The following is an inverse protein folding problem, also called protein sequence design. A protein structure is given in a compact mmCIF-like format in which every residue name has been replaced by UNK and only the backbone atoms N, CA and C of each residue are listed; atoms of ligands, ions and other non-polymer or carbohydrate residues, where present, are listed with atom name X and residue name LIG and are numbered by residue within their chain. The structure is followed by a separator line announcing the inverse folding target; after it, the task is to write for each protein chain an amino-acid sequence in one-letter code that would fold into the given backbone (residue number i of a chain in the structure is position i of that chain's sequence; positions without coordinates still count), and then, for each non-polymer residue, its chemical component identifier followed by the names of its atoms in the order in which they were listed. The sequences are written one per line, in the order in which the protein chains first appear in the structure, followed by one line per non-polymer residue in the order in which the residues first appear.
data_IF_282599891662
#
_entry.id   IF_282599891662
#
_cell.length_a   1.000
_cell.length_b   1.000
_cell.length_c   1.000
_cell.angle_alpha   90.00
_cell.angle_beta   90.00
_cell.angle_gamma   90.00
#
_symmetry.space_group_name_H-M   'P 1'
#
loop_
_entity.id
_entity.type
_entity.pdbx_description
1 polymer ?
#
# COMPACT_ATOMS: atom_id res chain seq x y z
N UNK A 1 -54.62 40.87 -30.65
CA UNK A 1 -53.40 41.32 -31.44
C UNK A 1 -52.29 41.97 -31.56
N UNK A 2 -51.97 41.29 -30.11
CA UNK A 2 -50.02 42.77 -30.41
C UNK A 2 -48.91 41.19 -30.00
N UNK A 3 -48.27 41.34 -31.04
CA UNK A 3 -46.72 41.60 -31.66
C UNK A 3 -45.85 40.22 -30.89
N UNK A 4 -45.40 39.34 -31.79
CA UNK A 4 -44.21 38.35 -30.96
C UNK A 4 -42.76 39.14 -30.85
N UNK A 5 -42.30 39.14 -29.90
CA UNK A 5 -41.23 39.65 -29.46
C UNK A 5 -40.04 38.76 -29.91
N UNK A 6 -39.01 39.24 -31.51
CA UNK A 6 -38.09 38.62 -31.75
C UNK A 6 -37.24 37.63 -30.77
N UNK A 7 -36.71 36.74 -30.81
CA UNK A 7 -35.51 36.35 -30.58
C UNK A 7 -34.64 36.33 -30.96
N UNK A 8 -33.50 37.59 -31.47
CA UNK A 8 -32.68 37.56 -31.73
C UNK A 8 -31.65 36.33 -31.75
N UNK A 9 -31.21 35.41 -32.54
CA UNK A 9 -30.12 34.83 -32.80
C UNK A 9 -28.83 35.54 -32.97
N UNK A 10 -27.96 36.09 -31.91
CA UNK A 10 -26.52 36.20 -32.37
C UNK A 10 -25.57 34.57 -32.06
N UNK A 11 -25.70 34.20 -32.61
CA UNK A 11 -24.41 33.24 -32.63
C UNK A 11 -23.09 34.02 -33.25
N UNK A 12 -22.63 35.05 -32.65
CA UNK A 12 -21.46 35.44 -32.86
C UNK A 12 -20.17 34.16 -32.67
N UNK A 13 -19.95 33.36 -33.14
CA UNK A 13 -18.78 32.47 -32.80
C UNK A 13 -17.45 33.33 -33.23
N UNK A 14 -17.22 34.36 -32.21
CA UNK A 14 -15.66 34.62 -32.16
C UNK A 14 -14.93 33.43 -31.75
N UNK A 15 -14.33 33.11 -32.22
CA UNK A 15 -12.95 32.36 -32.14
C UNK A 15 -11.98 33.16 -31.23
N UNK A 16 -12.13 32.77 -29.81
CA UNK A 16 -10.60 33.56 -29.38
C UNK A 16 -9.43 33.38 -29.59
N UNK A 17 -8.82 33.93 -30.64
CA UNK A 17 -7.51 34.24 -30.42
C UNK A 17 -6.52 33.67 -29.57
N UNK A 18 -6.63 32.67 -28.93
CA UNK A 18 -6.16 32.43 -27.44
C UNK A 18 -4.47 31.85 -27.47
N UNK A 19 -3.61 32.40 -26.96
CA UNK A 19 -1.82 31.93 -27.20
C UNK A 19 -1.73 31.26 -25.72
N UNK A 20 -0.82 30.71 -25.56
CA UNK A 20 0.17 29.88 -24.92
C UNK A 20 0.42 31.30 -24.05
N UNK A 21 -0.19 30.93 -22.41
CA UNK A 21 0.10 31.75 -21.82
C UNK A 21 -1.23 33.05 -20.81
N UNK A 22 -2.14 33.02 -22.29
CA UNK A 22 -3.33 33.23 -21.41
C UNK A 22 -4.26 32.90 -20.63
N UNK A 23 -5.13 33.46 -19.40
CA UNK A 23 -5.56 32.94 -18.48
C UNK A 23 -6.67 33.03 -19.14
N UNK A 24 -7.57 31.68 -18.74
CA UNK A 24 -8.94 31.31 -19.35
C UNK A 24 -8.94 30.62 -17.94
N UNK A 25 -10.98 31.17 -18.09
CA UNK A 25 -11.53 30.20 -17.02
C UNK A 25 -13.15 29.13 -17.68
N UNK A 26 -13.41 28.49 -16.87
CA UNK A 26 -14.37 27.11 -17.52
C UNK A 26 -15.49 27.28 -18.11
N UNK A 27 -15.58 27.19 -19.46
CA UNK A 27 -16.25 27.77 -20.31
C UNK A 27 -15.64 28.49 -21.61
N UNK A 28 -14.85 29.06 -21.53
CA UNK A 28 -14.38 29.12 -22.57
C UNK A 28 -13.56 28.50 -23.59
N UNK A 29 -13.80 29.13 -24.43
CA UNK A 29 -13.57 29.07 -26.33
C UNK A 29 -12.21 28.65 -26.25
N UNK A 30 -11.48 28.03 -26.46
CA UNK A 30 -9.71 27.76 -26.52
C UNK A 30 -9.34 27.71 -27.92
N UNK A 31 -9.72 26.51 -28.64
CA UNK A 31 -9.59 26.02 -30.01
C UNK A 31 -10.82 25.15 -30.96
N UNK A 32 -9.94 24.66 -32.14
CA UNK A 32 -10.93 23.69 -32.82
C UNK A 32 -10.35 22.34 -32.74
N UNK A 33 -10.67 21.34 -32.87
CA UNK A 33 -9.86 19.84 -32.59
C UNK A 33 -8.78 19.50 -33.89
N UNK A 34 -9.31 20.75 -34.56
CA UNK A 34 -8.27 20.46 -35.73
C UNK A 34 -7.26 20.72 -36.22
N UNK A 35 -6.83 21.98 -35.06
CA UNK A 35 -5.94 22.48 -34.70
C UNK A 35 -5.35 21.80 -33.12
N UNK A 36 -5.33 21.70 -32.31
CA UNK A 36 -5.21 20.97 -31.37
C UNK A 36 -5.65 19.93 -30.83
N UNK A 37 -5.71 18.71 -30.13
CA UNK A 37 -6.17 18.01 -29.49
C UNK A 37 -6.25 18.29 -27.94
N UNK A 38 -7.53 18.02 -27.38
CA UNK A 38 -8.17 18.27 -26.10
C UNK A 38 -7.05 17.73 -25.05
N UNK A 39 -6.57 18.34 -24.14
CA UNK A 39 -5.85 17.35 -23.09
C UNK A 39 -5.88 18.10 -21.86
N UNK A 40 -5.13 17.79 -20.62
CA UNK A 40 -5.60 18.23 -19.57
C UNK A 40 -6.15 19.59 -19.12
N UNK A 41 -7.41 19.66 -18.35
CA UNK A 41 -7.73 20.95 -18.04
C UNK A 41 -9.27 21.54 -19.21
N UNK A 42 -9.30 20.95 -19.89
CA UNK A 42 -10.05 20.95 -21.42
C UNK A 42 -10.90 19.62 -21.44
N UNK A 43 -11.72 20.08 -22.50
CA UNK A 43 -12.87 19.12 -23.19
C UNK A 43 -13.51 19.64 -24.30
N UNK A 44 -13.97 18.72 -25.20
CA UNK A 44 -14.41 18.66 -26.74
C UNK A 44 -16.02 19.27 -26.30
N UNK A 45 -16.68 19.68 -26.81
CA UNK A 45 -17.85 19.46 -26.88
C UNK A 45 -17.68 19.94 -28.57
N UNK A 46 -18.51 19.14 -29.60
CA UNK A 46 -19.38 19.69 -31.09
C UNK A 46 -18.06 20.38 -32.17
N UNK A 47 -16.70 19.41 -31.70
CA UNK A 47 -16.02 19.47 -32.63
C UNK A 47 -14.73 20.69 -32.21
N UNK A 48 -15.49 21.88 -30.92
CA UNK A 48 -14.81 23.25 -30.46
C UNK A 48 -14.20 22.66 -29.25
N UNK A 49 -12.83 22.55 -28.83
CA UNK A 49 -12.29 22.57 -27.75
C UNK A 49 -12.42 23.90 -26.23
N UNK A 50 -13.12 23.72 -25.34
CA UNK A 50 -13.02 24.26 -24.31
C UNK A 50 -12.22 24.27 -23.07
N UNK A 51 -12.29 25.12 -22.39
CA UNK A 51 -11.46 25.11 -21.06
C UNK A 51 -12.71 24.20 -19.88
N UNK A 52 -12.20 23.58 -19.35
CA UNK A 52 -12.79 22.74 -18.41
C UNK A 52 -12.53 23.41 -16.84
N UNK A 53 -11.45 23.87 -16.81
CA UNK A 53 -10.57 24.08 -15.48
C UNK A 53 -10.27 25.75 -15.29
N UNK A 54 -10.34 26.85 -14.37
CA UNK A 54 -9.43 27.70 -14.38
C UNK A 54 -8.24 28.05 -14.25
N UNK A 55 -7.58 28.80 -15.51
CA UNK A 55 -6.42 28.51 -15.48
C UNK A 55 -5.61 29.58 -16.17
N UNK A 56 -4.16 29.04 -16.70
CA UNK A 56 -3.15 29.40 -18.02
C UNK A 56 -3.16 28.27 -19.07
N UNK A 57 -3.31 28.75 -20.28
CA UNK A 57 -3.25 28.21 -21.24
C UNK A 57 -1.46 27.22 -21.52
N UNK A 58 -1.47 26.27 -22.40
CA UNK A 58 -0.04 25.92 -22.22
C UNK A 58 -0.85 25.19 -23.43
N UNK A 59 0.12 25.42 -25.02
CA UNK A 59 -0.23 24.61 -26.02
C UNK A 59 1.22 24.11 -26.75
N UNK A 60 1.60 22.53 -27.05
CA UNK A 60 2.32 21.51 -27.25
C UNK A 60 1.82 21.52 -28.70
N UNK A 61 2.82 22.29 -29.51
CA UNK A 61 2.77 22.16 -31.18
C UNK A 61 4.01 20.94 -30.94
N UNK A 62 3.86 20.16 -30.65
CA UNK A 62 5.02 18.85 -31.16
C UNK A 62 4.05 17.95 -31.13
N UNK A 63 2.80 17.60 -29.66
CA UNK A 63 2.26 17.16 -29.98
C UNK A 63 0.81 16.92 -30.17
N UNK A 64 0.41 17.96 -30.42
CA UNK A 64 -0.46 18.97 -31.05
C UNK A 64 -1.45 18.93 -29.84
N UNK A 65 -1.73 19.05 -28.66
CA UNK A 65 -2.18 19.46 -27.63
C UNK A 65 -2.71 20.64 -26.53
N UNK A 66 -3.32 21.05 -26.15
CA UNK A 66 -3.83 21.88 -25.76
C UNK A 66 -4.00 21.77 -24.45
N UNK A 67 -3.58 22.25 -23.50
CA UNK A 67 -4.06 22.12 -22.00
C UNK A 67 -3.91 23.20 -21.10
N UNK A 68 -4.71 23.30 -20.07
CA UNK A 68 -5.13 24.12 -18.86
C UNK A 68 -4.32 23.94 -17.72
N UNK A 69 -3.32 24.64 -17.18
CA UNK A 69 -2.94 24.68 -15.90
C UNK A 69 -3.55 25.56 -15.17
N UNK A 70 -3.60 25.32 -13.87
CA UNK A 70 -4.48 25.81 -12.84
C UNK A 70 -2.86 27.12 -12.33
N UNK A 71 -3.48 28.18 -12.02
CA UNK A 71 -2.23 29.78 -11.84
C UNK A 71 -1.24 29.60 -10.86
N UNK A 72 -1.21 28.56 -10.04
CA UNK A 72 -0.29 27.91 -9.10
C UNK A 72 0.66 26.84 -9.97
N UNK A 73 0.64 26.75 -11.48
CA UNK A 73 1.11 25.89 -11.87
C UNK A 73 1.21 23.76 -11.49
N UNK A 74 0.60 24.22 -10.40
CA UNK A 74 0.05 22.68 -9.79
C UNK A 74 -1.15 22.04 -10.66
N UNK A 75 -0.74 20.82 -10.45
CA UNK A 75 -2.23 19.76 -11.36
C UNK A 75 -2.87 19.33 -10.29
N UNK A 76 -4.10 19.75 -10.41
CA UNK A 76 -5.06 19.56 -9.09
C UNK A 76 -5.15 17.83 -9.03
N UNK A 77 -5.06 17.44 -9.86
CA UNK A 77 -4.65 15.36 -9.86
C UNK A 77 -3.36 14.88 -10.33
N UNK A 78 -2.47 15.28 -9.79
CA UNK A 78 -0.97 14.56 -9.54
C UNK A 78 -1.34 12.99 -9.66
N UNK A 79 -1.80 12.38 -10.72
CA UNK A 79 -2.18 10.81 -10.92
C UNK A 79 -0.91 9.93 -10.60
N UNK A 80 -0.71 8.66 -9.80
CA UNK A 80 0.54 8.51 -9.30
C UNK A 80 0.65 7.60 -11.25
N UNK A 81 2.18 7.52 -11.31
CA UNK A 81 3.07 6.43 -12.40
C UNK A 81 3.25 5.41 -11.56
N UNK A 82 3.58 4.14 -11.97
CA UNK A 82 4.18 3.03 -11.19
C UNK A 82 5.65 3.36 -11.37
N UNK A 83 6.20 3.04 -10.35
CA UNK A 83 7.24 3.68 -9.33
C UNK A 83 7.55 4.65 -8.94
N UNK A 84 6.66 5.92 -8.74
CA UNK A 84 6.51 7.01 -7.78
C UNK A 84 6.51 6.42 -6.58
N UNK A 85 7.50 7.32 -5.64
CA UNK A 85 7.27 7.32 -3.86
C UNK A 85 6.00 7.98 -3.19
N UNK A 86 5.37 7.18 -2.66
CA UNK A 86 3.89 7.90 -2.54
C UNK A 86 3.96 7.84 -0.77
N UNK A 87 3.87 8.95 -0.22
CA UNK A 87 3.20 8.85 1.20
C UNK A 87 2.21 8.82 1.52
N UNK A 88 1.32 8.36 2.73
CA UNK A 88 0.34 8.69 2.94
C UNK A 88 0.03 7.67 4.38
N UNK A 89 -1.33 7.96 4.80
CA UNK A 89 -1.60 7.36 6.25
C UNK A 89 -2.57 5.91 6.11
N UNK A 90 -2.71 5.30 6.73
CA UNK A 90 -3.36 4.01 6.57
C UNK A 90 -4.77 4.19 7.39
N UNK A 91 -5.45 4.24 6.47
CA UNK A 91 -6.92 4.83 7.21
C UNK A 91 -7.72 3.45 7.72
N UNK A 92 -7.70 2.42 7.09
CA UNK A 92 -8.40 1.13 6.93
C UNK A 92 -7.37 -0.01 6.72
N UNK A 93 -7.46 -1.03 7.60
CA UNK A 93 -6.12 -2.26 8.14
C UNK A 93 -7.52 -3.61 8.20
N UNK A 94 -7.25 -4.38 6.69
CA UNK A 94 -8.02 -5.61 7.14
C UNK A 94 -6.54 -6.72 7.52
N UNK A 95 -7.39 -7.92 7.48
CA UNK A 95 -6.18 -8.92 7.48
C UNK A 95 -5.55 -8.94 6.66
N UNK A 96 -5.66 -8.84 4.97
CA UNK A 96 -5.23 -9.52 3.67
C UNK A 96 -4.86 -7.85 3.20
N UNK A 97 -5.11 -7.02 3.40
CA UNK A 97 -4.81 -5.61 2.55
C UNK A 97 -5.63 -4.20 3.65
N UNK A 98 -4.97 -2.61 3.00
CA UNK A 98 -4.95 -2.15 4.04
C UNK A 98 -5.15 -1.05 2.97
N UNK A 99 -5.78 0.11 3.31
CA UNK A 99 -5.83 1.52 2.01
C UNK A 99 -5.57 2.61 3.14
N UNK A 100 -4.73 3.29 2.32
CA UNK A 100 -3.62 4.39 2.47
C UNK A 100 -4.17 5.43 1.70
N UNK A 101 -4.57 6.13 2.70
CA UNK A 101 -4.81 7.69 1.67
C UNK A 101 -3.66 8.78 1.67
N UNK A 102 -3.04 8.71 0.51
CA UNK A 102 -2.23 9.20 0.06
C UNK A 102 -2.16 10.53 0.02
N UNK A 103 -0.82 11.32 0.62
CA UNK A 103 -0.71 12.74 0.86
C UNK A 103 0.22 13.48 0.12
N UNK A 104 1.38 12.55 -0.15
CA UNK A 104 2.34 13.33 -0.75
C UNK A 104 2.66 12.20 -1.91
N UNK A 105 3.21 12.50 -3.40
CA UNK A 105 3.76 11.85 -4.11
C UNK A 105 5.31 12.46 -4.93
N UNK A 106 6.13 11.84 -4.89
CA UNK A 106 7.66 12.31 -4.98
C UNK A 106 7.90 13.45 -4.33
N UNK A 107 7.50 13.61 -2.54
CA UNK A 107 7.91 14.59 -2.17
C UNK A 107 7.14 16.07 -2.60
N UNK A 108 5.65 15.70 -3.33
CA UNK A 108 5.32 16.84 -3.84
C UNK A 108 4.02 16.71 -3.05
N UNK A 109 3.36 17.64 -1.91
CA UNK A 109 2.08 17.55 -1.53
C UNK A 109 0.58 17.80 -2.61
N UNK A 110 -0.06 16.64 -2.20
CA UNK A 110 -1.34 16.36 -3.21
C UNK A 110 -2.28 16.63 -2.33
N UNK A 111 -3.50 17.77 -2.75
CA UNK A 111 -4.57 17.79 -2.20
C UNK A 111 -5.78 16.99 -2.85
N UNK A 112 -5.03 16.20 -3.58
CA UNK A 112 -6.53 15.22 -4.37
C UNK A 112 -6.10 13.76 -3.35
N UNK A 113 -7.50 13.63 -2.92
CA UNK A 113 -7.75 12.67 -1.73
C UNK A 113 -7.47 10.84 -2.59
N UNK A 114 -6.77 10.97 -3.36
CA UNK A 114 -6.07 9.73 -3.70
C UNK A 114 -6.33 8.48 -2.58
N UNK A 115 -6.86 7.44 -3.04
CA UNK A 115 -6.61 5.99 -2.26
C UNK A 115 -5.68 5.13 -2.94
N UNK A 116 -4.97 4.37 -1.99
CA UNK A 116 -4.16 3.38 -2.06
C UNK A 116 -4.22 2.02 -1.68
N UNK A 117 -4.79 1.07 -2.17
CA UNK A 117 -4.56 -0.42 -1.42
C UNK A 117 -3.19 -1.18 -1.56
N UNK A 118 -3.51 -1.75 -0.35
CA UNK A 118 -1.75 -2.07 -0.39
C UNK A 118 -2.40 -3.66 0.31
N UNK A 119 -2.19 -5.30 -0.63
CA UNK A 119 -2.01 -6.37 -0.23
C UNK A 119 -0.76 -7.24 0.23
N UNK A 120 -1.35 -7.94 1.24
CA UNK A 120 -0.47 -8.80 1.92
C UNK A 120 1.14 -9.42 1.27
N UNK A 121 0.64 -9.59 0.09
CA UNK A 121 1.90 -10.45 -0.85
C UNK A 121 2.77 -9.09 -1.23
N UNK A 122 2.68 -7.52 -1.46
CA UNK A 122 3.06 -6.52 -1.86
C UNK A 122 4.04 -6.15 -0.74
N UNK A 123 3.95 -6.52 0.43
CA UNK A 123 4.21 -5.68 1.87
C UNK A 123 5.61 -6.12 2.23
N UNK A 124 5.83 -7.92 1.83
CA UNK A 124 7.63 -7.85 2.40
C UNK A 124 7.52 -9.62 1.53
N UNK A 125 8.91 -10.03 1.52
CA UNK A 125 9.17 -10.81 0.63
C UNK A 125 9.08 -12.19 1.77
N UNK A 126 8.94 -11.90 2.91
CA UNK A 126 8.56 -13.01 4.07
C UNK A 126 7.32 -13.21 4.60
N UNK A 127 7.21 -14.32 4.55
CA UNK A 127 5.85 -14.77 5.06
C UNK A 127 5.22 -14.02 6.54
N UNK A 128 4.34 -13.32 6.23
CA UNK A 128 3.79 -12.48 7.20
C UNK A 128 1.99 -13.10 7.48
N UNK A 129 2.02 -13.11 8.62
CA UNK A 129 0.67 -13.74 8.89
C UNK A 129 -0.83 -13.09 8.63
N UNK A 130 -0.12 -11.58 9.08
CA UNK A 130 -1.90 -10.97 9.23
C UNK A 130 -1.12 -9.59 8.94
N UNK A 131 -1.84 -8.72 8.14
CA UNK A 131 -1.21 -6.94 7.75
C UNK A 131 -1.51 -6.34 8.62
N UNK A 132 -1.92 -6.28 10.18
CA UNK A 132 -1.94 -6.17 11.46
C UNK A 132 -0.65 -5.94 11.98
N UNK A 133 0.32 -7.10 11.81
CA UNK A 133 1.89 -7.24 12.37
C UNK A 133 2.42 -6.18 11.56
N UNK A 134 2.49 -5.71 10.63
CA UNK A 134 3.03 -4.99 9.44
C UNK A 134 2.36 -3.26 9.37
N UNK A 135 1.64 -3.03 9.96
CA UNK A 135 0.90 -1.69 9.60
C UNK A 135 -0.06 -1.59 10.66
N UNK A 136 -0.72 -0.53 11.05
CA UNK A 136 -2.04 -0.11 11.95
C UNK A 136 -2.68 0.81 11.10
N UNK A 137 -4.10 1.13 11.58
CA UNK A 137 -4.69 2.47 11.35
C UNK A 137 -4.03 3.73 11.56
N UNK A 138 -3.87 4.86 11.58
CA UNK A 138 -3.12 5.84 11.35
C UNK A 138 -2.03 6.21 11.51
N UNK A 139 -1.05 4.67 11.09
CA UNK A 139 0.42 4.70 10.58
C UNK A 139 0.48 5.71 9.24
N UNK A 140 1.67 6.41 9.44
CA UNK A 140 2.33 6.90 8.14
C UNK A 140 2.96 5.86 7.26
N UNK A 141 3.32 5.78 6.09
CA UNK A 141 3.70 4.82 5.26
C UNK A 141 4.03 5.26 4.12
N UNK A 142 5.53 4.78 3.75
CA UNK A 142 5.79 5.19 2.33
C UNK A 142 6.16 3.94 1.68
N UNK A 143 5.37 3.66 0.26
CA UNK A 143 5.19 2.78 -0.60
C UNK A 143 5.48 3.35 -1.99
N UNK A 144 5.70 2.28 -2.77
CA UNK A 144 5.86 2.38 -4.56
C UNK A 144 4.37 2.10 -5.11
N UNK A 145 4.38 2.89 -6.41
CA UNK A 145 3.16 2.63 -7.05
C UNK A 145 3.47 1.42 -7.68
N UNK A 146 2.58 0.47 -8.04
CA UNK A 146 2.80 -0.44 -8.73
C UNK A 146 1.67 -0.34 -10.34
N UNK A 147 0.61 0.46 -10.44
CA UNK A 147 -0.10 0.83 -11.46
C UNK A 147 -0.02 2.50 -11.86
N UNK A 148 0.15 2.69 -13.30
CA UNK A 148 -0.27 3.76 -13.64
C UNK A 148 -1.45 4.39 -14.12
N UNK A 149 -2.03 5.73 -13.36
CA UNK A 149 -3.39 6.04 -13.85
C UNK A 149 -4.32 5.24 -13.38
N UNK A 150 -4.52 4.63 -12.52
CA UNK A 150 -5.66 3.36 -12.32
C UNK A 150 -5.61 3.91 -10.52
N UNK A 151 -7.03 3.99 -10.00
CA UNK A 151 -7.77 4.58 -8.83
C UNK A 151 -8.75 2.81 -8.34
N UNK A 152 -8.44 2.26 -7.18
CA UNK A 152 -7.26 2.60 -6.62
C UNK A 152 -5.83 2.29 -6.66
N UNK A 153 -4.67 2.99 -6.39
CA UNK A 153 -3.45 2.74 -6.13
C UNK A 153 -2.72 1.27 -6.12
N UNK A 154 -2.44 0.79 -6.56
CA UNK A 154 -1.93 -0.53 -6.14
C UNK A 154 -0.49 -0.40 -5.77
N UNK A 155 -0.26 -0.74 -4.17
CA UNK A 155 0.97 -0.24 -3.89
C UNK A 155 1.85 -1.10 -3.17
N UNK A 156 3.15 -1.14 -2.96
CA UNK A 156 4.25 -1.88 -2.55
C UNK A 156 5.28 -1.54 -1.58
N UNK A 157 5.14 -2.23 -0.57
CA UNK A 157 6.39 -1.90 0.73
C UNK A 157 7.68 -2.55 0.43
N UNK A 158 7.75 -3.46 -0.56
CA UNK A 158 8.74 -4.27 -0.77
C UNK A 158 10.18 -3.06 -1.32
N UNK A 159 10.97 -3.11 0.17
CA UNK A 159 11.98 -2.37 -0.36
C UNK A 159 12.68 -1.97 0.91
N UNK A 160 14.25 -1.63 1.69
CA UNK A 160 14.45 -1.32 2.69
C UNK A 160 14.52 0.44 3.12
N UNK A 161 13.81 1.37 1.57
CA UNK A 161 13.50 2.66 2.10
C UNK A 161 11.47 2.80 1.86
N UNK A 162 11.03 1.73 2.44
CA UNK A 162 9.63 1.67 2.10
C UNK A 162 9.25 0.65 3.37
N UNK A 163 8.21 1.30 3.73
CA UNK A 163 7.34 1.05 4.51
C UNK A 163 7.06 1.60 5.81
N UNK A 164 6.77 1.51 7.48
CA UNK A 164 6.25 2.61 7.95
C UNK A 164 7.33 3.32 8.52
N UNK A 165 6.92 4.69 8.45
CA UNK A 165 7.78 6.11 8.73
C UNK A 165 7.22 6.46 10.13
N UNK A 166 6.29 6.70 10.40
CA UNK A 166 6.05 6.51 12.19
C UNK A 166 4.68 5.65 12.24
N UNK A 167 4.65 5.58 13.44
CA UNK A 167 4.18 4.50 13.90
C UNK A 167 2.93 4.52 14.71
N UNK A 168 1.85 5.18 15.30
CA UNK A 168 1.14 5.34 16.17
C UNK A 168 0.99 4.14 17.44
N UNK A 169 0.90 3.84 18.36
CA UNK A 169 0.55 2.91 19.30
C UNK A 169 -1.15 2.48 19.38
N UNK A 170 -1.20 1.07 19.25
CA UNK A 170 -2.95 0.67 18.82
C UNK A 170 -3.28 1.04 20.07
N UNK A 171 -3.05 1.45 21.66
CA UNK A 171 -3.55 1.20 22.90
C UNK A 171 -3.71 2.98 23.46
N UNK A 172 -2.56 3.50 22.89
CA UNK A 172 -2.72 4.94 23.61
C UNK A 172 -2.68 5.96 22.92
N UNK A 173 -2.65 5.43 21.28
CA UNK A 173 -1.69 6.76 20.36
C UNK A 173 -0.73 7.48 20.43
N UNK A 174 0.06 7.04 20.99
CA UNK A 174 1.16 7.82 21.23
C UNK A 174 2.25 7.52 20.10
N UNK A 175 3.38 8.31 19.62
CA UNK A 175 4.17 7.50 18.67
C UNK A 175 5.05 6.30 19.27
N UNK A 176 5.29 5.64 18.56
CA UNK A 176 6.19 4.35 19.29
C UNK A 176 7.55 4.79 18.95
N UNK A 177 8.51 4.26 19.61
CA UNK A 177 9.98 4.60 19.66
C UNK A 177 10.48 3.58 19.35
N UNK A 178 11.57 3.02 18.33
CA UNK A 178 11.79 1.60 17.50
C UNK A 178 13.13 1.68 18.45
N UNK A 179 12.97 0.08 18.61
CA UNK A 179 13.95 -0.35 19.67
C UNK A 179 14.89 -1.11 19.06
N UNK A 180 14.69 -2.22 18.18
CA UNK A 180 15.06 -3.12 17.22
C UNK A 180 14.29 -3.06 15.86
N UNK A 181 14.94 -3.57 15.05
CA UNK A 181 14.39 -3.40 13.14
C UNK A 181 13.28 -3.08 13.35
N UNK A 182 12.56 -4.75 13.60
CA UNK A 182 11.11 -4.75 13.76
C UNK A 182 10.09 -4.09 14.97
N UNK A 183 11.11 -3.98 16.21
CA UNK A 183 10.42 -4.01 17.29
C UNK A 183 10.25 -2.60 17.89
N UNK A 184 8.99 -2.14 18.18
CA UNK A 184 8.51 -1.01 18.58
C UNK A 184 8.33 -0.93 20.30
N UNK A 185 8.82 0.00 20.88
CA UNK A 185 8.45 0.20 22.17
C UNK A 185 7.07 1.66 22.39
N UNK A 186 6.05 1.31 23.23
CA UNK A 186 5.61 2.77 23.31
C UNK A 186 6.59 3.40 25.04
N UNK A 187 7.04 4.41 25.01
CA UNK A 187 7.34 5.25 25.99
C UNK A 187 5.93 5.08 27.16
N UNK A 188 4.73 5.39 26.84
CA UNK A 188 3.29 5.71 27.51
C UNK A 188 2.70 4.82 28.13
N UNK A 189 2.22 3.71 27.65
CA UNK A 189 1.72 2.23 28.06
C UNK A 189 2.34 1.35 28.15
N UNK A 190 4.08 1.07 27.99
CA UNK A 190 4.74 0.49 27.64
C UNK A 190 4.52 -0.98 26.81
N UNK A 191 3.43 -0.97 26.03
CA UNK A 191 2.98 -2.13 25.35
C UNK A 191 4.25 -2.08 24.03
N UNK A 192 4.56 -3.27 23.64
CA UNK A 192 5.86 -3.75 22.48
C UNK A 192 4.43 -4.38 21.32
N UNK A 193 5.32 -3.98 20.38
CA UNK A 193 4.54 -4.38 18.84
C UNK A 193 5.28 -3.91 17.72
N UNK A 194 4.80 -4.98 16.84
CA UNK A 194 5.53 -5.05 15.93
C UNK A 194 5.52 -4.06 14.45
N UNK A 195 6.19 -4.03 13.80
CA UNK A 195 5.61 -3.16 12.24
C UNK A 195 7.43 -3.23 10.90
N UNK A 196 6.75 -3.46 10.52
CA UNK A 196 7.63 -3.41 9.25
C UNK A 196 8.32 -1.70 8.88
N UNK A 197 9.40 -1.23 9.17
CA UNK A 197 9.61 0.32 8.95
C UNK A 197 10.56 0.48 8.11
N UNK A 198 10.59 1.65 7.71
CA UNK A 198 12.03 1.89 7.11
C UNK A 198 13.07 2.46 7.89
N UNK A 199 14.31 1.88 7.36
CA UNK A 199 15.47 2.30 7.87
C UNK A 199 15.56 3.51 8.55
N UNK A 200 14.99 4.70 7.73
CA UNK A 200 14.74 6.27 8.33
C UNK A 200 13.81 6.61 9.12
N UNK A 201 12.82 5.40 9.94
CA UNK A 201 11.92 6.10 10.63
C UNK A 201 12.19 6.64 12.00
N UNK A 202 11.45 8.01 11.61
CA UNK A 202 11.30 8.57 12.68
C UNK A 202 13.13 9.73 12.77
N UNK A 203 13.32 10.12 11.90
CA UNK A 203 14.35 10.58 11.38
C UNK A 203 14.02 12.16 10.86
N UNK A 204 12.87 12.13 10.22
CA UNK A 204 12.49 13.32 9.69
C UNK A 204 11.24 14.10 11.12
N UNK A 205 11.65 13.60 12.01
CA UNK A 205 10.13 13.77 13.81
C UNK A 205 10.86 13.73 14.63
N UNK A 206 12.33 13.91 14.84
CA UNK A 206 13.39 13.46 15.89
C UNK A 206 12.80 12.62 16.64
N UNK A 207 12.60 11.57 16.40
CA UNK A 207 12.06 10.31 17.10
C UNK A 207 13.44 9.52 16.96
N UNK A 208 14.24 9.50 18.17
CA UNK A 208 15.34 8.74 17.84
C UNK A 208 15.09 7.34 18.43
N UNK A 209 15.92 6.62 17.91
CA UNK A 209 15.99 4.96 18.10
C UNK A 209 16.60 4.55 19.51
N UNK A 210 15.81 3.93 20.52
CA UNK A 210 16.39 3.64 21.65
C UNK A 210 16.67 1.83 21.88
N UNK A 211 18.13 1.57 21.45
CA UNK A 211 18.32 -0.06 21.12
C UNK A 211 18.00 -0.37 23.17
N UNK A 212 18.12 0.30 23.64
CA UNK A 212 18.20 0.24 25.47
C UNK A 212 16.84 -0.56 25.60
N UNK A 213 15.64 -0.69 25.23
CA UNK A 213 14.62 -0.84 25.83
C UNK A 213 14.40 -2.24 24.88
N UNK A 214 15.16 -3.00 24.08
CA UNK A 214 15.14 -4.09 23.26
C UNK A 214 15.15 -5.32 24.01
N UNK A 215 14.07 -6.47 23.76
CA UNK A 215 14.07 -7.44 24.67
C UNK A 215 15.42 -8.20 24.87
N UNK A 216 16.11 -8.34 26.30
CA UNK A 216 17.52 -8.88 26.31
C UNK A 216 17.35 -10.25 25.26
N UNK A 217 18.18 -10.59 24.68
CA UNK A 217 18.56 -12.20 24.09
C UNK A 217 18.74 -12.68 25.61
N UNK A 218 17.80 -14.05 25.45
CA UNK A 218 18.02 -14.75 26.60
C UNK A 218 19.25 -15.60 26.25
N UNK A 219 20.42 -15.57 26.67
CA UNK A 219 21.34 -16.62 26.77
C UNK A 219 21.19 -17.91 27.05
N UNK A 220 21.33 -18.62 26.20
CA UNK A 220 21.31 -20.18 25.71
C UNK A 220 21.62 -21.06 27.00
N UNK A 221 22.58 -20.27 28.10
CA UNK A 221 23.18 -21.01 28.60
C UNK A 221 22.87 -21.69 30.31
N UNK A 222 21.32 -21.75 30.40
CA UNK A 222 20.90 -21.97 31.90
C UNK A 222 19.72 -23.22 31.62
N UNK A 223 20.73 -24.06 30.79
CA UNK A 223 19.82 -25.62 30.49
C UNK A 223 20.72 -26.68 31.12
N UNK A 224 22.11 -26.18 31.39
CA UNK A 224 23.09 -27.60 31.52
C UNK A 224 22.77 -28.48 32.74
N UNK A 225 22.70 -27.16 33.57
CA UNK A 225 23.44 -27.45 35.07
C UNK A 225 22.14 -28.38 35.75
N UNK A 226 21.08 -28.67 35.24
CA UNK A 226 19.86 -29.84 35.75
C UNK A 226 20.33 -31.20 35.68
N UNK A 227 21.47 -31.42 35.78
CA UNK A 227 22.02 -32.94 36.00
C UNK A 227 21.82 -33.38 37.33
N UNK A 228 20.93 -34.34 38.34
CA UNK A 228 20.99 -34.93 38.88
C UNK A 228 19.96 -35.36 39.60
N UNK A 229 19.30 -36.59 39.38
CA UNK A 229 18.21 -37.06 40.45
C UNK A 229 16.74 -38.12 40.43
N UNK A 230 17.32 -39.20 39.05
CA UNK A 230 16.28 -40.06 39.07
C UNK A 230 17.00 -40.94 38.79
N UNK A 231 17.09 -41.74 40.33
CA UNK A 231 17.89 -43.25 40.24
C UNK A 231 17.36 -44.04 39.30
N UNK A 232 17.86 -45.06 38.37
CA UNK A 232 17.38 -46.14 38.04
C UNK A 232 16.86 -47.29 39.18
N UNK A 233 15.87 -47.50 38.47
CA UNK A 233 15.19 -48.90 39.00
C UNK A 233 15.31 -50.03 38.37
N UNK A 234 16.33 -50.16 38.79
CA UNK A 234 16.53 -51.88 38.53
C UNK A 234 15.03 -52.96 38.67
N UNK A 235 14.70 -53.35 37.45
CA UNK A 235 13.50 -54.27 37.39
C UNK A 235 14.18 -55.40 37.66
N UNK A 236 14.15 -56.12 39.06
CA UNK A 236 14.14 -57.67 39.05
C UNK A 236 13.23 -58.89 39.07
N UNK A 237 13.33 -59.50 38.12
CA UNK A 237 12.80 -60.92 37.39
C UNK A 237 11.30 -60.75 37.45
N UNK A 238 10.88 -62.03 36.82
CA UNK A 238 10.85 -63.08 37.09
C UNK A 238 11.17 -64.17 35.64
N UNK A 239 12.14 -65.15 35.66
CA UNK A 239 12.51 -66.60 35.24
C UNK A 239 11.48 -66.87 34.72
N UNK A 240 11.74 -66.50 32.80
CA UNK A 240 11.46 -67.39 31.69
C UNK A 240 11.88 -68.76 32.20
N UNK A 241 10.93 -70.15 32.39
CA UNK A 241 10.99 -71.51 32.39
C UNK A 241 10.13 -71.86 31.14
N UNK A 242 10.84 -72.52 30.23
CA UNK A 242 10.46 -73.60 29.17
C UNK A 242 8.96 -73.38 28.64
N UNK A 243 9.03 -73.96 27.24
CA UNK A 243 7.67 -74.45 26.60
C UNK A 243 7.73 -74.16 24.67
N UNK A 244 8.41 -75.29 24.31
CA UNK A 244 8.17 -75.83 23.08
C UNK A 244 6.74 -75.51 22.54
N UNK A 245 6.20 -74.94 21.50
CA UNK A 245 5.55 -75.78 20.64
C UNK A 245 5.49 -75.04 18.73
N UNK A 246 6.16 -75.16 18.01
CA UNK A 246 5.56 -75.92 16.66
C UNK A 246 4.96 -75.28 16.29
N UNK A 247 5.54 -74.42 14.78
CA UNK A 247 5.61 -73.79 13.58
C UNK A 247 4.69 -75.10 12.85
N UNK A 248 3.63 -74.68 11.92
CA UNK A 248 2.28 -75.47 11.48
C UNK A 248 1.51 -75.11 10.65
N UNK A 249 1.65 -75.07 9.66
CA UNK A 249 1.10 -74.76 8.00
C UNK A 249 -0.69 -74.63 8.02
N UNK A 250 -1.25 -73.80 7.79
CA UNK A 250 -2.38 -74.23 6.74
C UNK A 250 -3.13 -72.51 6.70
N UNK A 251 -3.09 -71.84 5.88
CA UNK A 251 -3.97 -72.74 4.15
C UNK A 251 -4.97 -71.32 3.63
N UNK A 252 -4.73 -70.57 2.97
CA UNK A 252 -6.40 -69.78 2.59
C UNK A 252 -6.19 -69.30 1.42
N UNK A 253 -6.07 -69.05 0.06
CA UNK A 253 -5.96 -68.27 -1.50
C UNK A 253 -7.09 -67.46 -0.99
N UNK A 254 -7.37 -66.71 -1.75
CA UNK A 254 -8.30 -65.91 -2.45
C UNK A 254 -8.22 -64.95 -3.24
N UNK A 255 -8.13 -65.28 -4.31
CA UNK A 255 -8.07 -63.96 -5.29
C UNK A 255 -8.81 -62.83 -5.72
N UNK A 256 -8.52 -62.05 -6.33
CA UNK A 256 -9.21 -60.81 -7.43
C UNK A 256 -10.10 -59.58 -7.13
N UNK A 257 -9.30 -58.29 -8.36
CA UNK A 257 -10.18 -57.37 -8.98
C UNK A 257 -11.10 -56.59 -8.07
N UNK A 258 -10.88 -55.26 -8.29
CA UNK A 258 -11.05 -54.81 -9.26
C UNK A 258 -10.07 -53.25 -9.05
N UNK A 259 -9.29 -52.46 -9.64
CA UNK A 259 -9.36 -51.79 -10.78
C UNK A 259 -10.44 -50.50 -10.60
N UNK A 260 -10.00 -49.09 -10.54
CA UNK A 260 -10.12 -48.28 -11.03
C UNK A 260 -9.59 -46.85 -10.54
N UNK A 261 -9.09 -45.87 -11.59
CA UNK A 261 -9.50 -44.41 -11.76
C UNK A 261 -8.99 -43.57 -10.55
N UNK A 262 -7.97 -43.01 -11.13
CA UNK A 262 -7.56 -41.77 -11.17
C UNK A 262 -7.68 -40.40 -10.45
#
# INVERSE_FOLDING_TARGET
MWIYTAYAQTSENRMADVKSGDIVVPGDQLCVIEELMPSYGTYEKEGIVYAAAPGTVSMDLNDRSIRVTSPDGRMKLALPVAGDILMGKATHVFEQRAEIRIARINDKDIHSGLVGELHISNVTRRYVKSMLDVLKQNDIVRAVALNTHQIPVKLSLVGQELGVVIASCSRCGNSLTLTTHNNMFCLRCENRETREVTTDYGQRFGLEARPDLAPRRRQYDDRRDDRGGRGGRRFDGPRGRGGNRRFGDRGGDDRRRDNRRR
#
